data_IF_519120653668
#
_entry.id   IF_519120653668
#
_cell.length_a   1.000
_cell.length_b   1.000
_cell.length_c   1.000
_cell.angle_alpha   90.00
_cell.angle_beta   90.00
_cell.angle_gamma   90.00
#
_symmetry.space_group_name_H-M   'P 1'
#
loop_
_entity.id
_entity.type
_entity.pdbx_description
1 polymer ?
#
# COMPACT_ATOMS: atom_id res chain seq x y z
N UNK A 1 -18.34 -5.45 24.39
CA UNK A 1 -17.27 -4.34 25.34
C UNK A 1 -17.52 -2.96 24.28
N UNK A 2 -18.70 -2.48 24.68
CA UNK A 2 -19.13 -0.77 24.25
C UNK A 2 -17.50 0.15 24.20
N UNK A 3 -17.16 0.10 22.50
CA UNK A 3 -15.86 1.07 22.46
C UNK A 3 -16.10 2.59 23.00
N UNK A 4 -17.16 3.24 23.20
CA UNK A 4 -17.76 4.43 23.46
C UNK A 4 -17.74 5.39 24.43
N UNK A 5 -17.30 4.42 25.55
CA UNK A 5 -17.16 4.75 26.67
C UNK A 5 -15.46 4.74 27.61
N UNK A 6 -14.49 5.32 26.64
CA UNK A 6 -13.36 5.85 27.03
C UNK A 6 -13.25 7.53 27.36
N UNK A 7 -14.34 7.32 28.57
CA UNK A 7 -13.67 9.17 29.22
C UNK A 7 -12.31 9.69 29.29
N UNK A 8 -11.79 9.64 28.44
CA UNK A 8 -10.32 10.45 28.19
C UNK A 8 -9.89 11.22 28.98
N UNK A 9 -10.02 11.18 30.66
CA UNK A 9 -9.68 12.52 31.50
C UNK A 9 -8.41 13.52 31.14
N UNK A 10 -8.86 14.46 31.22
CA UNK A 10 -7.92 15.43 30.67
C UNK A 10 -6.11 15.04 30.87
N UNK A 11 -6.03 14.56 31.99
CA UNK A 11 -4.73 14.17 32.32
C UNK A 11 -3.92 13.33 31.47
N UNK A 12 -5.13 11.86 31.36
CA UNK A 12 -4.61 11.48 29.90
C UNK A 12 -4.36 11.67 28.84
N UNK A 13 -5.07 12.95 27.98
CA UNK A 13 -4.16 13.49 27.19
C UNK A 13 -3.14 14.21 27.11
N UNK A 14 -2.62 14.48 28.51
CA UNK A 14 -1.49 15.54 28.90
C UNK A 14 -0.58 14.45 28.73
N UNK A 15 -0.63 13.92 29.46
CA UNK A 15 0.51 12.58 29.46
C UNK A 15 0.76 11.99 28.13
N UNK A 16 -0.43 11.73 27.09
CA UNK A 16 -0.13 11.49 25.72
C UNK A 16 0.92 12.24 24.91
N UNK A 17 0.27 13.72 25.12
CA UNK A 17 1.17 14.46 24.14
C UNK A 17 2.58 14.51 24.69
N UNK A 18 2.76 14.38 26.09
CA UNK A 18 4.01 14.06 26.66
C UNK A 18 5.20 13.10 25.71
N UNK A 19 4.39 11.59 25.72
CA UNK A 19 5.11 11.01 25.28
C UNK A 19 5.77 10.94 24.12
N UNK A 20 4.66 11.35 23.31
CA UNK A 20 4.55 11.62 21.64
C UNK A 20 5.61 13.00 21.57
N UNK A 21 5.87 13.24 22.58
CA UNK A 21 6.70 14.83 22.52
C UNK A 21 5.54 15.87 21.78
N UNK A 22 4.56 16.46 21.41
CA UNK A 22 3.65 16.68 20.36
C UNK A 22 4.33 18.21 20.73
N UNK A 23 4.64 19.26 19.79
CA UNK A 23 5.38 20.23 19.86
C UNK A 23 3.85 21.93 19.81
N UNK A 24 2.86 21.08 19.73
CA UNK A 24 1.61 21.90 19.67
C UNK A 24 0.19 21.47 21.01
N UNK A 25 1.05 21.09 22.18
CA UNK A 25 0.52 20.46 23.39
C UNK A 25 -0.36 21.87 24.37
N UNK A 26 0.54 22.73 23.94
CA UNK A 26 -0.13 23.94 24.80
C UNK A 26 -1.65 24.16 23.87
N UNK A 27 -1.79 24.49 22.37
CA UNK A 27 -2.74 25.05 21.67
C UNK A 27 -3.71 23.79 21.00
N UNK A 28 -3.45 22.40 21.80
CA UNK A 28 -4.57 21.33 21.91
C UNK A 28 -5.26 21.82 23.00
N UNK A 29 -4.17 21.48 24.32
CA UNK A 29 -5.32 21.58 26.10
C UNK A 29 -5.72 22.56 25.81
N UNK A 30 -4.84 24.07 25.53
CA UNK A 30 -5.44 25.49 25.80
C UNK A 30 -6.77 26.24 24.62
N UNK A 31 -7.10 25.11 24.06
CA UNK A 31 -8.83 25.40 22.87
C UNK A 31 -8.20 26.66 22.32
N UNK A 32 -7.52 26.44 21.13
CA UNK A 32 -6.75 27.76 20.33
C UNK A 32 -7.95 27.52 19.22
N UNK A 33 -7.53 28.79 18.49
CA UNK A 33 -8.84 28.56 17.45
C UNK A 33 -8.17 28.54 15.81
N UNK A 34 -7.27 28.26 16.07
CA UNK A 34 -5.86 27.90 14.97
C UNK A 34 -5.88 26.17 15.09
N UNK A 35 -6.36 24.87 14.29
CA UNK A 35 -5.82 23.91 14.42
C UNK A 35 -4.66 23.44 14.21
N UNK A 36 -3.56 23.00 15.15
CA UNK A 36 -2.68 22.30 14.69
C UNK A 36 -2.48 21.15 13.73
N UNK A 37 -1.57 21.03 12.87
CA UNK A 37 -0.68 20.49 11.83
C UNK A 37 -1.84 19.45 12.00
N UNK A 38 -2.27 18.05 10.94
CA UNK A 38 -2.59 16.83 10.67
C UNK A 38 -1.26 15.81 11.26
N UNK A 39 -0.11 16.25 10.97
CA UNK A 39 1.03 15.32 11.14
C UNK A 39 2.20 16.24 12.10
N UNK A 40 3.11 14.97 12.67
CA UNK A 40 3.65 15.68 13.72
C UNK A 40 5.27 15.44 12.70
N UNK A 41 5.77 15.99 12.27
CA UNK A 41 7.20 15.77 11.62
C UNK A 41 8.77 15.28 12.32
N UNK A 42 8.83 13.71 12.57
CA UNK A 42 9.61 13.70 13.62
C UNK A 42 11.02 13.91 12.94
N UNK A 43 11.54 14.05 11.68
CA UNK A 43 12.56 13.67 11.73
C UNK A 43 13.00 13.42 10.32
N UNK A 44 14.61 13.20 9.74
CA UNK A 44 14.76 13.07 8.54
C UNK A 44 15.92 11.90 9.14
N UNK A 45 16.53 11.04 8.42
CA UNK A 45 16.81 9.82 8.49
C UNK A 45 18.22 9.73 6.85
N UNK A 46 19.44 9.39 6.83
CA UNK A 46 20.13 9.56 5.50
C UNK A 46 20.38 8.18 5.18
N UNK A 47 20.10 7.73 4.17
CA UNK A 47 20.45 6.78 3.68
C UNK A 47 21.56 6.50 2.77
N UNK A 48 22.70 6.23 3.16
CA UNK A 48 24.07 6.03 2.34
C UNK A 48 23.98 4.54 1.82
N UNK A 49 24.58 4.37 0.71
CA UNK A 49 24.78 3.02 0.77
C UNK A 49 25.31 1.98 2.21
N UNK A 50 24.75 0.64 1.75
CA UNK A 50 24.93 -0.46 2.66
C UNK A 50 24.27 0.15 4.13
N UNK A 51 23.50 1.07 4.02
CA UNK A 51 22.44 1.33 5.54
C UNK A 51 20.72 0.51 5.63
N UNK A 52 21.00 -0.37 6.51
CA UNK A 52 19.30 -0.18 6.55
C UNK A 52 18.54 0.39 7.55
N UNK A 53 17.00 0.55 6.85
CA UNK A 53 16.72 1.40 7.83
C UNK A 53 15.38 0.55 8.14
N UNK A 54 14.59 0.13 9.21
CA UNK A 54 13.38 -0.20 9.33
C UNK A 54 12.62 0.61 10.60
N UNK A 55 11.31 0.66 10.17
CA UNK A 55 10.27 1.21 10.74
C UNK A 55 8.92 0.77 10.78
N UNK A 56 8.13 1.49 11.68
CA UNK A 56 6.69 0.40 11.70
C UNK A 56 5.93 1.07 10.62
N UNK A 57 4.89 0.64 10.18
CA UNK A 57 4.15 0.80 8.67
C UNK A 57 3.32 2.02 9.50
N UNK A 58 3.24 2.20 10.55
CA UNK A 58 2.08 2.96 11.28
C UNK A 58 2.91 4.28 10.54
N UNK A 59 4.41 5.05 10.67
CA UNK A 59 4.89 6.31 9.94
C UNK A 59 4.99 6.35 8.64
N UNK A 60 4.01 7.49 8.28
CA UNK A 60 4.48 8.21 7.14
C UNK A 60 5.63 8.53 7.01
N UNK A 61 6.20 8.30 5.57
CA UNK A 61 7.78 8.40 5.33
C UNK A 61 7.76 8.99 3.96
N UNK A 62 8.60 9.86 3.66
CA UNK A 62 9.07 10.06 2.21
C UNK A 62 10.72 10.25 1.77
N UNK A 63 10.40 10.21 0.79
CA UNK A 63 12.10 9.94 -0.09
C UNK A 63 12.40 11.33 -0.91
N UNK A 64 13.04 12.29 -0.25
CA UNK A 64 13.46 13.07 -0.87
C UNK A 64 14.61 13.52 -2.19
N UNK A 65 14.17 14.26 -3.33
CA UNK A 65 15.08 13.78 -4.04
C UNK A 65 16.48 13.89 -3.88
N UNK A 66 17.42 13.31 -4.78
CA UNK A 66 18.32 13.05 -3.86
C UNK A 66 19.32 13.59 -6.15
N UNK A 67 20.34 14.35 -5.88
CA UNK A 67 20.99 14.36 -6.84
C UNK A 67 22.76 13.75 -6.74
N UNK A 68 23.26 13.31 -7.58
CA UNK A 68 24.55 12.55 -7.21
C UNK A 68 25.57 14.17 -7.36
N UNK A 69 26.44 14.08 -6.48
CA UNK A 69 27.14 15.06 -6.00
C UNK A 69 28.50 15.44 -7.20
N UNK A 70 28.59 14.71 -8.10
CA UNK A 70 29.28 14.57 -9.25
C UNK A 70 28.64 14.50 -10.71
N UNK A 71 27.94 15.50 -10.86
CA UNK A 71 26.94 15.45 -12.17
C UNK A 71 27.56 14.83 -13.61
N UNK A 72 28.92 14.17 -13.71
CA UNK A 72 29.63 13.99 -14.73
C UNK A 72 29.03 12.54 -15.02
N UNK A 73 28.93 11.66 -13.99
CA UNK A 73 28.94 10.37 -13.87
C UNK A 73 27.40 9.82 -13.54
N UNK A 74 26.84 8.49 -14.03
CA UNK A 74 25.64 7.73 -14.37
C UNK A 74 25.46 7.94 -12.92
N UNK A 75 24.11 8.22 -12.04
CA UNK A 75 23.77 7.79 -10.78
C UNK A 75 22.50 7.12 -10.71
N UNK A 76 23.06 5.72 -10.21
CA UNK A 76 21.69 5.04 -9.94
C UNK A 76 21.50 4.62 -8.75
N UNK A 77 20.52 4.85 -7.99
CA UNK A 77 20.20 4.59 -6.12
C UNK A 77 19.44 3.36 -6.42
N UNK A 78 19.20 2.11 -5.68
CA UNK A 78 18.77 0.72 -6.13
C UNK A 78 18.32 0.70 -4.67
N UNK A 79 16.98 0.06 -4.25
CA UNK A 79 16.44 0.11 -2.83
C UNK A 79 15.98 -1.13 -2.94
N UNK A 80 16.06 -1.76 -1.81
CA UNK A 80 15.34 -3.32 -1.36
C UNK A 80 14.89 -3.17 -0.58
N UNK A 81 13.08 -3.30 -0.27
CA UNK A 81 12.07 -2.86 0.87
C UNK A 81 11.79 -4.30 1.49
N UNK A 82 11.48 -4.60 2.39
CA UNK A 82 11.07 -5.78 2.90
C UNK A 82 9.95 -4.96 4.04
N UNK A 83 8.20 -5.70 3.68
CA UNK A 83 7.51 -5.17 4.39
C UNK A 83 7.64 -6.43 5.51
N UNK A 84 7.39 -6.57 6.50
CA UNK A 84 7.25 -7.52 7.13
C UNK A 84 5.49 -7.51 7.56
N UNK A 85 4.81 -8.33 8.08
CA UNK A 85 3.85 -8.93 7.91
C UNK A 85 3.64 -9.53 8.80
N UNK A 86 2.36 -9.47 10.32
CA UNK A 86 1.97 -10.15 11.37
C UNK A 86 1.79 -11.68 11.40
N UNK A 87 3.13 -12.38 11.50
CA UNK A 87 2.88 -14.10 11.45
C UNK A 87 1.85 -14.41 12.21
N UNK A 88 0.65 -14.10 12.49
CA UNK A 88 -0.77 -14.68 13.46
C UNK A 88 -1.35 -14.57 11.99
N UNK A 89 -1.46 -13.86 11.22
CA UNK A 89 -2.18 -13.55 9.69
C UNK A 89 -1.77 -14.13 8.59
N UNK A 90 -2.37 -15.62 8.57
CA UNK A 90 -1.88 -16.15 7.27
C UNK A 90 -2.28 -15.67 6.39
N UNK A 91 -1.40 -15.00 5.27
CA UNK A 91 -1.46 -14.34 4.23
C UNK A 91 -1.16 -15.37 3.43
N UNK A 92 -1.68 -15.82 1.96
CA UNK A 92 -1.26 -16.34 0.70
C UNK A 92 0.14 -15.97 0.22
N UNK A 93 1.03 -16.97 0.27
CA UNK A 93 2.32 -17.10 -0.70
C UNK A 93 2.21 -16.53 -1.86
N UNK A 94 3.22 -16.06 -2.22
CA UNK A 94 3.42 -16.00 -3.98
C UNK A 94 3.91 -17.06 -4.43
N UNK A 95 4.33 -18.17 -3.61
CA UNK A 95 4.54 -19.95 -3.95
C UNK A 95 2.68 -20.49 -4.40
N UNK A 96 1.60 -19.94 -4.11
CA UNK A 96 0.30 -19.94 -3.83
C UNK A 96 -0.21 -19.40 -5.13
N UNK A 97 -0.12 -18.27 -5.67
CA UNK A 97 -0.29 -17.17 -6.11
C UNK A 97 0.25 -17.15 -7.62
N UNK A 98 -1.19 -17.87 -8.90
CA UNK A 98 -0.10 -17.95 -9.81
C UNK A 98 -0.18 -16.47 -10.72
N UNK A 99 0.84 -16.67 -11.97
CA UNK A 99 0.95 -16.01 -12.89
C UNK A 99 -0.27 -14.99 -12.93
N UNK A 100 0.26 -13.22 -12.81
CA UNK A 100 -0.62 -12.52 -12.95
C UNK A 100 -0.61 -11.42 -13.87
N UNK A 101 0.48 -11.44 -14.82
CA UNK A 101 0.45 -10.88 -15.89
C UNK A 101 -0.08 -12.18 -16.74
N UNK A 102 -1.20 -10.92 -18.38
CA UNK A 102 -1.55 -11.40 -19.15
C UNK A 102 -0.81 -12.41 -20.02
N UNK A 103 0.45 -12.34 -20.19
CA UNK A 103 1.39 -11.95 -21.39
C UNK A 103 2.22 -13.60 -21.21
N UNK A 104 1.80 -14.21 -19.96
CA UNK A 104 2.86 -15.39 -19.88
C UNK A 104 1.97 -16.51 -18.76
N UNK A 105 0.44 -15.92 -18.26
CA UNK A 105 -0.65 -17.18 -17.77
C UNK A 105 -0.64 -17.93 -18.18
N UNK A 106 -1.13 -18.19 -19.71
CA UNK A 106 -1.53 -19.28 -20.31
C UNK A 106 -0.72 -20.29 -20.50
N UNK A 107 0.53 -20.09 -20.71
CA UNK A 107 1.57 -21.03 -20.56
C UNK A 107 1.88 -21.46 -19.25
N UNK A 108 2.14 -20.94 -18.07
CA UNK A 108 2.58 -21.44 -16.95
C UNK A 108 1.08 -22.17 -16.65
N UNK A 109 -0.28 -21.54 -16.75
CA UNK A 109 -1.60 -22.21 -16.10
C UNK A 109 -1.08 -23.72 -16.80
N UNK A 110 -1.06 -23.70 -18.58
CA UNK A 110 -0.76 -25.45 -19.12
C UNK A 110 0.03 -26.39 -18.40
N UNK A 111 1.88 -25.68 -18.11
CA UNK A 111 2.26 -25.95 -17.02
C UNK A 111 2.11 -26.97 -16.35
N UNK A 112 1.29 -26.30 -15.59
CA UNK A 112 0.56 -27.06 -14.26
C UNK A 112 -0.27 -27.91 -14.54
N UNK A 113 -1.38 -27.87 -15.56
CA UNK A 113 -2.12 -28.66 -15.75
C UNK A 113 -1.80 -29.84 -16.34
N UNK A 114 -0.90 -30.38 -16.94
CA UNK A 114 -0.36 -30.71 -17.99
C UNK A 114 0.73 -32.00 -17.64
N UNK A 115 1.03 -32.92 -17.76
CA UNK A 115 2.05 -33.86 -17.65
C UNK A 115 3.11 -33.49 -18.14
N UNK A 116 4.11 -34.05 -17.18
CA UNK A 116 5.89 -33.68 -17.44
C UNK A 116 5.76 -33.82 -18.94
N UNK A 117 6.29 -33.35 -20.11
CA UNK A 117 6.41 -33.69 -22.04
C UNK A 117 5.38 -33.74 -22.37
N UNK A 118 4.09 -33.18 -22.03
CA UNK A 118 3.04 -32.97 -22.92
C UNK A 118 3.45 -31.02 -23.14
N UNK A 119 3.56 -31.09 -24.75
CA UNK A 119 3.52 -29.66 -24.97
C UNK A 119 2.57 -29.59 -25.82
N UNK A 120 1.34 -28.38 -25.59
CA UNK A 120 0.31 -27.71 -26.08
C UNK A 120 0.90 -26.92 -27.51
N UNK A 121 0.74 -27.00 -29.39
CA UNK A 121 1.06 -26.00 -29.87
C UNK A 121 0.41 -24.41 -29.40
N UNK A 122 1.21 -23.85 -29.95
CA UNK A 122 0.64 -22.28 -29.34
C UNK A 122 -0.34 -21.54 -30.27
N UNK A 123 -1.06 -22.37 -31.17
CA UNK A 123 -2.13 -22.20 -31.86
C UNK A 123 -3.24 -22.30 -30.78
N UNK A 124 -3.12 -23.03 -29.78
CA UNK A 124 -4.21 -23.88 -29.02
C UNK A 124 -4.10 -22.56 -27.85
N UNK A 125 -2.87 -22.16 -27.77
CA UNK A 125 -2.38 -21.45 -26.38
C UNK A 125 -3.68 -20.47 -26.63
N UNK A 126 -3.33 -19.78 -27.62
CA UNK A 126 -3.51 -18.22 -28.47
C UNK A 126 -4.91 -18.43 -28.32
N UNK A 127 -5.47 -19.77 -28.57
CA UNK A 127 -7.11 -19.90 -29.26
C UNK A 127 -7.65 -19.73 -27.75
N UNK A 128 -7.03 -20.49 -26.78
CA UNK A 128 -7.34 -20.45 -25.49
C UNK A 128 -7.79 -18.95 -24.43
N UNK A 129 -6.61 -18.28 -25.07
CA UNK A 129 -6.42 -17.35 -24.08
C UNK A 129 -7.39 -15.96 -24.62
N UNK A 130 -7.71 -16.23 -26.37
CA UNK A 130 -8.96 -15.35 -26.85
C UNK A 130 -10.68 -15.71 -26.58
N UNK A 131 -10.46 -16.78 -25.77
CA UNK A 131 -11.47 -16.69 -24.84
C UNK A 131 -11.40 -16.23 -23.62
N UNK A 132 -10.41 -16.39 -22.85
CA UNK A 132 -10.18 -15.87 -21.41
C UNK A 132 -10.76 -14.13 -21.44
N UNK A 133 -10.71 -13.55 -22.25
CA UNK A 133 -11.25 -11.57 -21.95
C UNK A 133 -9.71 -11.12 -22.36
N UNK A 134 -9.71 -9.98 -21.03
CA UNK A 134 -8.27 -9.31 -20.65
C UNK A 134 -8.23 -9.51 -19.20
N UNK A 135 -8.40 -11.00 -18.46
CA UNK A 135 -8.03 -11.74 -17.64
C UNK A 135 -7.06 -12.67 -18.07
N UNK A 136 -5.35 -12.36 -17.00
CA UNK A 136 -5.37 -11.84 -16.00
C UNK A 136 -5.16 -9.89 -16.77
N UNK A 137 -4.67 -9.13 -15.33
CA UNK A 137 -4.50 -7.86 -15.65
C UNK A 137 -3.08 -7.64 -16.92
N UNK A 138 -3.42 -7.23 -18.22
CA UNK A 138 -2.69 -6.58 -19.10
C UNK A 138 -1.45 -5.62 -18.47
N UNK A 139 -0.54 -5.68 -19.10
CA UNK A 139 0.65 -4.83 -18.89
C UNK A 139 -0.13 -3.00 -18.86
N UNK A 140 -0.67 -2.97 -20.09
CA UNK A 140 -0.76 -1.35 -20.43
C UNK A 140 -2.11 -1.29 -19.13
N UNK A 141 -3.09 -2.08 -18.37
CA UNK A 141 -3.90 -1.62 -17.76
C UNK A 141 -2.81 -1.75 -16.16
N UNK A 142 -2.32 -2.57 -16.17
CA UNK A 142 -1.21 -2.56 -15.04
C UNK A 142 -0.51 -1.49 -14.52
N UNK A 143 0.10 -1.05 -16.11
CA UNK A 143 0.94 0.42 -16.10
C UNK A 143 -0.10 1.67 -15.23
N UNK A 144 -1.11 2.24 -16.28
CA UNK A 144 -2.35 2.73 -15.90
C UNK A 144 -2.56 3.05 -14.54
N UNK A 145 -3.03 1.70 -14.10
CA UNK A 145 -3.39 1.84 -12.59
C UNK A 145 -2.41 2.16 -11.71
N UNK A 146 -0.71 1.76 -12.41
CA UNK A 146 -0.04 2.31 -11.33
C UNK A 146 0.46 3.79 -11.07
N UNK A 147 0.22 4.12 -12.61
CA UNK A 147 0.24 5.94 -12.31
C UNK A 147 -0.53 6.62 -11.81
N UNK A 148 -2.15 5.95 -11.94
CA UNK A 148 -2.89 6.50 -11.15
C UNK A 148 -3.23 6.73 -9.56
N UNK A 149 -2.58 5.21 -9.26
CA UNK A 149 -2.46 5.15 -7.63
C UNK A 149 -0.98 6.30 -7.27
N UNK A 150 -0.11 6.01 -7.90
CA UNK A 150 1.13 7.55 -7.85
C UNK A 150 0.29 8.26 -7.54
N UNK A 151 -0.29 8.89 -8.66
CA UNK A 151 -0.95 10.17 -8.19
C UNK A 151 -2.25 10.37 -7.41
N UNK A 152 -2.71 9.24 -7.13
CA UNK A 152 -3.85 9.48 -6.05
C UNK A 152 -2.86 9.47 -4.41
N UNK A 153 -1.97 8.60 -4.38
CA UNK A 153 -0.88 8.83 -3.08
C UNK A 153 -0.24 10.03 -3.13
N UNK A 154 -0.01 10.99 -4.25
CA UNK A 154 0.99 11.94 -4.13
C UNK A 154 -0.12 13.04 -3.67
N UNK A 155 -1.27 13.14 -3.96
CA UNK A 155 -2.62 13.96 -4.21
C UNK A 155 -2.85 13.73 -2.30
N UNK A 156 -3.30 12.66 -1.89
CA UNK A 156 -3.41 12.43 -0.80
C UNK A 156 -2.12 12.63 0.10
N UNK A 157 -0.81 12.32 0.05
CA UNK A 157 -0.05 12.77 0.35
C UNK A 157 0.21 14.31 0.97
N UNK A 158 0.02 15.37 -0.14
CA UNK A 158 0.00 17.05 -0.48
C UNK A 158 -1.71 17.14 0.59
N UNK A 159 -2.24 16.81 0.53
CA UNK A 159 -3.70 16.86 1.26
C UNK A 159 -3.43 16.81 2.83
N UNK A 160 -2.54 15.64 3.19
CA UNK A 160 -2.62 15.59 4.81
C UNK A 160 -1.37 16.47 5.09
N UNK A 161 -0.31 16.81 4.08
CA UNK A 161 0.37 17.58 4.64
C UNK A 161 0.02 18.95 4.74
N UNK A 162 -0.88 19.73 4.28
CA UNK A 162 -1.30 20.96 3.86
C UNK A 162 -2.94 21.35 4.61
N UNK A 163 -3.56 19.65 4.94
CA UNK A 163 -4.94 20.60 5.74
C UNK A 163 -4.68 20.60 7.63
N UNK A 164 -5.47 21.32 8.32
CA UNK A 164 -5.43 21.41 9.47
C UNK A 164 -5.74 20.33 10.14
N UNK A 165 -5.89 19.47 11.24
CA UNK A 165 -5.90 18.30 11.85
C UNK A 165 -7.64 18.26 11.68
N UNK A 166 -8.11 19.07 11.63
CA UNK A 166 -9.96 18.65 11.53
C UNK A 166 -10.67 18.56 10.49
N UNK A 167 -9.85 18.28 9.52
CA UNK A 167 -10.51 17.72 8.25
C UNK A 167 -10.07 16.27 7.72
N UNK A 168 -9.31 15.75 9.12
CA UNK A 168 -8.78 14.60 8.52
C UNK A 168 -9.73 13.69 9.53
N UNK A 169 -10.85 13.16 8.99
CA UNK A 169 -11.38 12.05 9.94
C UNK A 169 -10.86 11.04 9.41
N UNK A 170 -10.31 9.66 10.59
CA UNK A 170 -10.06 8.56 10.22
C UNK A 170 -11.37 7.64 10.50
N UNK A 171 -11.92 7.80 9.95
CA UNK A 171 -13.18 7.11 10.07
C UNK A 171 -12.70 5.82 9.34
N UNK A 172 -12.58 5.08 10.40
CA UNK A 172 -12.14 3.26 10.16
C UNK A 172 -13.47 2.62 9.21
N UNK A 173 -14.35 3.08 9.58
CA UNK A 173 -15.66 2.70 8.75
C UNK A 173 -15.92 2.87 7.08
N UNK A 174 -15.29 4.24 6.77
CA UNK A 174 -14.47 4.62 5.46
C UNK A 174 -13.42 3.62 4.58
N UNK A 175 -13.24 2.81 5.38
CA UNK A 175 -12.09 1.34 4.79
C UNK A 175 -12.54 0.52 4.76
N UNK A 176 -13.79 0.31 5.68
CA UNK A 176 -14.33 -1.40 5.54
C UNK A 176 -15.57 -0.83 4.44
N UNK A 177 -16.17 0.42 4.39
CA UNK A 177 -17.38 0.70 3.20
C UNK A 177 -16.89 0.65 1.41
N UNK A 178 -15.79 -0.31 1.24
CA UNK A 178 -15.63 -0.61 0.30
C UNK A 178 -16.38 -1.66 -0.40
N UNK A 179 -17.55 -1.25 -0.90
CA UNK A 179 -18.32 -1.81 -1.96
C UNK A 179 -17.61 -2.71 -3.24
N UNK A 180 -16.99 -3.88 -1.97
CA UNK A 180 -15.82 -4.45 -2.90
C UNK A 180 -17.51 -5.66 -4.02
N UNK A 181 -16.95 -5.48 -5.13
CA UNK A 181 -17.95 -6.27 -6.21
C UNK A 181 -18.13 -7.44 -5.63
N UNK A 182 -19.42 -7.92 -5.19
CA UNK A 182 -19.49 -9.38 -5.19
C UNK A 182 -18.72 -10.26 -5.77
N UNK A 183 -17.75 -11.18 -5.50
CA UNK A 183 -17.21 -12.57 -6.34
C UNK A 183 -18.12 -13.03 -6.98
N UNK A 184 -17.67 -12.77 -8.25
CA UNK A 184 -18.66 -13.35 -9.09
C UNK A 184 -19.17 -15.23 -8.79
N UNK A 185 -20.53 -15.36 -8.52
CA UNK A 185 -20.90 -16.13 -8.22
C UNK A 185 -20.59 -17.36 -8.95
N UNK A 186 -19.86 -18.21 -8.83
CA UNK A 186 -19.08 -19.67 -9.61
C UNK A 186 -20.56 -20.24 -9.28
N UNK A 187 -21.58 -20.21 -10.35
CA UNK A 187 -22.58 -21.29 -10.32
C UNK A 187 -21.87 -22.44 -10.87
N UNK A 188 -21.58 -23.19 -9.69
CA UNK A 188 -21.04 -24.82 -9.60
C UNK A 188 -22.64 -25.88 -10.39
N UNK A 189 -22.28 -25.77 -11.28
CA UNK A 189 -23.26 -26.45 -12.24
C UNK A 189 -23.81 -27.76 -11.82
N UNK A 190 -24.70 -28.26 -11.02
CA UNK A 190 -25.25 -29.40 -9.83
C UNK A 190 -24.64 -30.55 -11.34
N UNK A 191 -24.22 -31.55 -10.99
CA UNK A 191 -24.03 -32.70 -11.75
C UNK A 191 -25.12 -33.64 -11.81
#
# INVERSE_FOLDING_TARGET
MDLDEFEHDEDDLEAFLQVFDVPYKQQILGGSCDSPPSLQRLGSVGLPAGRLVAWPNVLHHRITPFEHLDKTRPGRRSFLTISLVDPNYRICSTRNVPPQRHDWWAEEALSVVLPPKVSVPQELVDHIDSYTDNWPMGLEEATRIREQMAKEQKYHEQNIMNHPSGFYDFNVDDCNLGDFPDLPSMDLGSS
#
